data_IF_960461837688
#
_entry.id   IF_960461837688
#
_cell.length_a   1.000
_cell.length_b   1.000
_cell.length_c   1.000
_cell.angle_alpha   90.00
_cell.angle_beta   90.00
_cell.angle_gamma   90.00
#
_symmetry.space_group_name_H-M   'P 1'
#
loop_
_entity.id
_entity.type
_entity.pdbx_description
1 polymer ?
#
# COMPACT_ATOMS: atom_id res chain seq x y z
N UNK A 1 -4.95 -40.79 0.19
CA UNK A 1 -3.50 -41.26 0.38
C UNK A 1 -2.54 -40.01 -0.41
N UNK A 2 -1.28 -39.24 0.62
CA UNK A 2 0.11 -38.94 -0.17
C UNK A 2 -0.14 -39.35 -1.30
N UNK A 3 0.12 -38.33 -2.52
CA UNK A 3 0.23 -38.10 -3.63
C UNK A 3 1.01 -36.41 -4.15
N UNK A 4 0.91 -35.37 -3.35
CA UNK A 4 1.65 -34.30 -3.90
C UNK A 4 2.85 -33.90 -2.30
N UNK A 5 2.89 -34.79 -1.79
CA UNK A 5 4.22 -34.41 -0.91
C UNK A 5 5.12 -34.04 -1.53
N UNK A 6 5.93 -34.90 -2.78
CA UNK A 6 6.80 -34.59 -3.38
C UNK A 6 7.29 -33.89 -4.03
N UNK A 7 6.26 -33.07 -4.82
CA UNK A 7 6.09 -31.58 -5.34
C UNK A 7 6.33 -31.00 -4.91
N UNK A 8 5.51 -30.73 -3.19
CA UNK A 8 5.74 -30.08 -2.10
C UNK A 8 7.29 -29.59 -1.71
N UNK A 9 7.71 -31.10 -1.25
CA UNK A 9 9.45 -30.84 -0.91
C UNK A 9 10.13 -30.79 -2.44
N UNK A 10 10.07 -30.70 -3.32
CA UNK A 10 10.72 -30.13 -4.51
C UNK A 10 10.52 -28.63 -4.28
N UNK A 11 9.08 -28.06 -4.01
CA UNK A 11 9.11 -27.15 -4.31
C UNK A 11 10.19 -26.19 -3.11
N UNK A 12 9.81 -26.87 -2.03
CA UNK A 12 11.05 -26.44 -1.15
C UNK A 12 12.80 -26.59 -0.88
N UNK A 13 12.82 -27.60 -1.87
CA UNK A 13 14.16 -27.88 -2.29
C UNK A 13 15.01 -26.76 -3.04
N UNK A 14 14.15 -26.14 -3.81
CA UNK A 14 14.26 -25.05 -4.87
C UNK A 14 14.68 -23.88 -3.94
N UNK A 15 14.01 -23.68 -3.05
CA UNK A 15 14.21 -22.42 -1.55
C UNK A 15 15.69 -21.87 -0.94
N UNK A 16 16.54 -21.28 -0.36
CA UNK A 16 17.61 -21.48 0.52
C UNK A 16 16.74 -21.68 1.41
N UNK A 17 17.31 -22.64 2.23
CA UNK A 17 16.68 -23.31 3.25
C UNK A 17 17.38 -22.20 4.49
N UNK A 18 17.02 -22.01 5.22
CA UNK A 18 16.61 -20.54 6.25
C UNK A 18 17.66 -21.69 7.56
N UNK A 19 18.55 -20.69 8.03
CA UNK A 19 19.70 -21.86 8.44
C UNK A 19 18.69 -21.44 10.30
N UNK A 20 18.80 -22.83 10.86
CA UNK A 20 18.07 -22.59 12.08
C UNK A 20 18.86 -21.73 12.94
N UNK A 21 19.41 -20.36 13.27
CA UNK A 21 20.54 -20.19 14.03
C UNK A 21 19.68 -19.61 15.19
N UNK A 22 20.08 -19.47 16.23
CA UNK A 22 18.93 -19.44 17.81
C UNK A 22 18.71 -18.05 17.57
N UNK A 23 17.12 -18.64 18.05
CA UNK A 23 15.93 -17.18 18.12
C UNK A 23 16.11 -15.36 18.24
N UNK A 24 17.11 -15.18 17.13
CA UNK A 24 17.06 -13.81 16.55
C UNK A 24 16.24 -13.50 15.37
N UNK A 25 14.94 -14.38 15.17
CA UNK A 25 14.17 -13.66 14.44
C UNK A 25 13.58 -13.39 14.63
N UNK A 26 13.23 -12.66 15.80
CA UNK A 26 11.77 -12.00 16.50
C UNK A 26 12.95 -10.16 15.62
N UNK A 27 13.85 -10.25 15.82
CA UNK A 27 14.57 -8.80 15.66
C UNK A 27 14.58 -8.75 13.84
N UNK A 28 14.67 -9.90 13.07
CA UNK A 28 15.05 -9.30 11.64
C UNK A 28 13.33 -9.74 10.47
N UNK A 29 12.31 -9.52 11.61
CA UNK A 29 10.66 -9.08 10.86
C UNK A 29 11.03 -8.08 10.15
N UNK A 30 11.73 -7.37 10.70
CA UNK A 30 12.09 -6.02 9.30
C UNK A 30 12.50 -6.10 8.16
N UNK A 31 13.11 -7.06 8.03
CA UNK A 31 14.30 -7.16 6.89
C UNK A 31 13.43 -8.50 5.70
N UNK A 32 12.46 -9.52 5.81
CA UNK A 32 11.88 -10.21 5.59
C UNK A 32 10.46 -9.85 5.56
N UNK A 33 10.12 -9.88 3.72
CA UNK A 33 8.41 -9.98 3.44
C UNK A 33 7.57 -11.12 3.58
N UNK A 34 6.89 -10.94 4.72
CA UNK A 34 6.16 -12.37 5.06
C UNK A 34 5.07 -12.33 3.74
N UNK A 35 5.27 -13.96 3.51
CA UNK A 35 3.91 -14.23 2.76
C UNK A 35 4.23 -14.06 1.11
N UNK A 36 5.80 -13.80 0.34
CA UNK A 36 5.74 -13.19 -0.49
C UNK A 36 7.20 -14.13 -1.32
N UNK A 37 7.48 -14.68 -0.39
CA UNK A 37 8.38 -15.44 -1.59
C UNK A 37 8.83 -15.63 -2.59
N UNK A 38 7.46 -16.51 -3.15
CA UNK A 38 7.15 -16.84 -4.16
C UNK A 38 7.08 -15.33 -5.36
N UNK A 39 6.38 -14.54 -5.11
CA UNK A 39 6.67 -13.15 -5.94
C UNK A 39 7.62 -12.45 -5.66
N UNK A 40 8.46 -12.79 -4.55
CA UNK A 40 10.36 -11.78 -4.68
C UNK A 40 10.67 -12.91 -5.79
N UNK A 41 10.66 -13.91 -5.36
CA UNK A 41 11.79 -14.41 -6.57
C UNK A 41 11.04 -14.58 -8.22
N UNK A 42 10.11 -14.37 -8.13
CA UNK A 42 9.61 -14.34 -9.67
C UNK A 42 9.97 -12.80 -9.85
N UNK A 43 9.79 -11.94 -8.80
CA UNK A 43 10.59 -10.65 -9.83
C UNK A 43 12.11 -10.92 -9.78
N UNK A 44 12.88 -11.72 -8.68
CA UNK A 44 14.32 -11.70 -9.03
C UNK A 44 14.79 -12.06 -10.01
N UNK A 45 13.96 -13.25 -10.68
CA UNK A 45 14.53 -13.88 -11.44
C UNK A 45 14.84 -13.07 -12.79
N UNK A 46 13.24 -12.46 -13.44
CA UNK A 46 13.27 -11.49 -14.51
C UNK A 46 14.10 -10.76 -14.53
N UNK A 47 14.63 -9.77 -13.21
CA UNK A 47 15.40 -8.73 -13.09
C UNK A 47 17.25 -9.47 -13.00
N UNK A 48 17.20 -10.37 -12.88
CA UNK A 48 18.64 -11.03 -13.17
C UNK A 48 19.00 -11.47 -14.73
N UNK A 49 18.20 -12.04 -15.24
CA UNK A 49 18.10 -12.29 -16.43
C UNK A 49 18.47 -11.63 -17.64
N UNK A 50 19.25 -11.96 -18.33
CA UNK A 50 19.60 -11.29 -19.48
C UNK A 50 17.87 -10.44 -20.78
N UNK A 51 17.76 -9.85 -21.34
CA UNK A 51 17.22 -9.40 -22.24
C UNK A 51 17.43 -10.13 -23.38
N UNK A 52 16.64 -11.17 -23.67
CA UNK A 52 16.49 -11.76 -24.92
C UNK A 52 15.24 -11.20 -25.53
N UNK A 53 15.04 -11.30 -27.19
CA UNK A 53 16.30 -11.11 -28.11
C UNK A 53 16.96 -10.17 -28.12
N UNK A 54 16.80 -9.31 -27.76
CA UNK A 54 17.15 -7.82 -28.06
C UNK A 54 17.32 -6.99 -26.20
N UNK A 55 18.94 -7.24 -26.58
CA UNK A 55 19.89 -6.62 -25.35
C UNK A 55 19.41 -5.25 -24.85
N UNK A 56 18.90 -4.47 -25.62
CA UNK A 56 18.63 -3.07 -25.42
C UNK A 56 17.13 -2.74 -25.72
N UNK A 57 16.22 -4.01 -25.59
CA UNK A 57 14.82 -3.50 -25.27
C UNK A 57 14.37 -3.89 -23.79
N UNK A 58 13.87 -3.05 -23.11
CA UNK A 58 14.11 -3.61 -21.78
C UNK A 58 12.98 -3.98 -21.35
N UNK A 59 13.43 -5.42 -20.70
CA UNK A 59 11.73 -6.34 -20.12
C UNK A 59 11.20 -5.08 -19.34
N UNK A 60 9.80 -5.68 -19.60
CA UNK A 60 8.70 -4.60 -18.79
C UNK A 60 8.38 -6.06 -18.12
N UNK A 61 8.22 -5.91 -16.63
CA UNK A 61 7.39 -6.61 -15.88
C UNK A 61 6.28 -6.00 -14.93
N UNK A 62 4.76 -6.82 -15.02
CA UNK A 62 3.63 -6.08 -14.82
C UNK A 62 3.61 -6.86 -13.50
N UNK A 63 3.55 -5.77 -11.83
CA UNK A 63 3.13 -6.48 -10.64
C UNK A 63 2.20 -5.61 -10.44
N UNK A 64 0.91 -6.34 -10.45
CA UNK A 64 -0.34 -6.47 -10.27
C UNK A 64 -1.43 -6.62 -9.26
N UNK A 65 -1.62 -6.29 -8.54
CA UNK A 65 -3.01 -6.07 -7.04
C UNK A 65 -3.47 -5.20 -6.55
N UNK A 66 -4.35 -5.45 -5.46
CA UNK A 66 -5.15 -4.18 -5.43
C UNK A 66 -4.30 -3.29 -4.22
N UNK A 67 -5.30 -1.89 -3.77
CA UNK A 67 -4.46 -0.99 -3.14
C UNK A 67 -4.08 -1.59 -2.36
N UNK A 68 -2.62 -1.13 -1.71
CA UNK A 68 -1.83 -1.16 -0.44
C UNK A 68 -1.61 -2.48 -0.06
N UNK A 69 -1.79 -3.63 -1.26
CA UNK A 69 -1.59 -4.85 -0.84
C UNK A 69 0.03 -5.04 -0.94
N UNK A 70 0.93 -4.19 -0.78
CA UNK A 70 2.16 -4.94 -0.63
C UNK A 70 2.98 -5.06 -1.95
N UNK A 71 2.49 -4.41 -2.81
CA UNK A 71 3.36 -4.19 -4.06
C UNK A 71 5.09 -3.38 -3.94
N UNK A 72 4.45 -2.58 -3.47
CA UNK A 72 5.70 -1.20 -4.04
C UNK A 72 6.51 -1.51 -2.21
N UNK A 73 6.28 -2.39 -1.53
CA UNK A 73 6.89 -2.94 -0.35
C UNK A 73 7.93 -4.35 -0.92
N UNK A 74 7.11 -5.27 -1.76
CA UNK A 74 7.63 -6.27 -2.41
C UNK A 74 8.70 -5.41 -3.61
N UNK A 75 8.75 -4.94 -4.12
CA UNK A 75 9.86 -4.06 -5.37
C UNK A 75 10.74 -3.67 -4.26
N UNK A 76 10.49 -3.04 -3.43
CA UNK A 76 11.60 -1.99 -2.25
C UNK A 76 12.69 -3.40 -1.53
N UNK A 77 11.82 -4.29 -1.14
CA UNK A 77 12.69 -5.77 -0.91
C UNK A 77 13.58 -6.36 -1.81
N UNK A 78 12.93 -6.33 -2.88
CA UNK A 78 13.77 -6.69 -4.15
C UNK A 78 14.86 -5.69 -4.64
N UNK A 79 14.63 -4.62 -4.29
CA UNK A 79 15.88 -3.55 -5.00
C UNK A 79 16.89 -3.41 -3.61
N UNK A 80 16.35 -3.93 -2.77
CA UNK A 80 17.78 -4.39 -1.77
C UNK A 80 18.39 -5.40 -1.34
N UNK A 81 17.97 -6.39 -2.43
CA UNK A 81 18.66 -7.68 -2.54
C UNK A 81 19.65 -7.39 -3.12
N UNK A 82 21.26 -8.01 -2.77
CA UNK A 82 22.65 -7.63 -2.96
C UNK A 82 22.46 -8.18 -4.49
N UNK A 83 22.08 -9.40 -4.67
CA UNK A 83 22.22 -9.60 -6.32
C UNK A 83 21.53 -8.64 -7.08
N UNK A 84 20.39 -8.08 -6.78
CA UNK A 84 19.61 -6.80 -7.49
C UNK A 84 20.54 -5.57 -7.51
N UNK A 85 20.69 -4.91 -6.26
CA UNK A 85 21.52 -3.88 -6.26
C UNK A 85 22.83 -3.77 -6.81
N UNK A 86 23.52 -4.62 -6.96
CA UNK A 86 25.09 -4.62 -7.46
C UNK A 86 24.52 -5.44 -9.29
N UNK A 87 23.38 -5.38 -9.31
CA UNK A 87 23.46 -5.61 -10.94
C UNK A 87 22.91 -4.47 -11.85
N UNK A 88 22.53 -3.33 -11.25
CA UNK A 88 21.75 -2.04 -11.81
C UNK A 88 22.69 -0.71 -10.72
N UNK A 89 22.95 -0.27 -11.41
CA UNK A 89 23.86 0.86 -11.61
C UNK A 89 23.18 1.83 -10.49
N UNK A 90 21.44 2.09 -10.85
CA UNK A 90 20.67 2.83 -10.64
C UNK A 90 19.54 2.96 -10.80
N UNK A 91 18.66 3.24 -9.52
CA UNK A 91 17.28 2.86 -9.85
C UNK A 91 16.14 4.32 -9.72
N UNK A 92 15.32 4.00 -11.25
CA UNK A 92 14.74 5.43 -11.09
C UNK A 92 13.60 4.98 -10.40
N UNK A 93 12.58 5.58 -9.98
CA UNK A 93 11.34 5.85 -9.90
C UNK A 93 10.21 7.08 -10.69
N UNK A 94 9.57 6.39 -10.85
CA UNK A 94 8.37 7.63 -11.70
C UNK A 94 6.91 7.29 -11.27
N UNK A 95 5.83 8.08 -11.79
CA UNK A 95 5.05 7.90 -11.67
C UNK A 95 3.87 8.17 -13.29
N UNK A 96 2.89 7.43 -13.25
CA UNK A 96 2.31 7.93 -14.67
C UNK A 96 2.07 9.41 -15.18
N UNK A 97 2.03 10.08 -14.21
CA UNK A 97 1.93 11.38 -14.39
C UNK A 97 3.36 11.93 -15.64
N UNK A 98 4.35 11.49 -14.61
CA UNK A 98 5.44 11.74 -15.10
C UNK A 98 6.04 10.98 -16.33
N UNK A 99 5.24 10.10 -17.36
CA UNK A 99 5.50 9.61 -18.57
C UNK A 99 4.81 10.27 -18.74
N UNK A 100 3.72 10.63 -18.77
CA UNK A 100 2.59 11.39 -19.87
C UNK A 100 3.00 13.30 -20.23
N UNK A 101 3.98 13.27 -19.20
CA UNK A 101 4.45 14.91 -19.03
C UNK A 101 5.97 14.50 -19.92
N UNK A 102 6.29 13.33 -20.16
CA UNK A 102 7.91 13.40 -20.73
C UNK A 102 7.55 13.74 -22.15
N UNK A 103 6.44 14.56 -22.86
CA UNK A 103 6.41 14.55 -24.14
C UNK A 103 7.12 15.79 -24.26
N UNK A 104 8.30 16.41 -23.61
CA UNK A 104 9.00 18.21 -23.79
C UNK A 104 10.13 17.68 -23.47
N UNK A 105 10.63 16.67 -22.85
CA UNK A 105 11.82 16.44 -22.19
C UNK A 105 12.99 15.23 -22.16
N UNK A 106 13.20 14.85 -23.54
CA UNK A 106 14.30 13.62 -24.04
C UNK A 106 15.51 13.14 -22.59
N UNK A 107 15.70 14.30 -21.85
CA UNK A 107 17.00 13.85 -21.38
C UNK A 107 16.25 13.60 -19.68
N UNK A 108 15.23 13.23 -19.35
CA UNK A 108 14.55 13.05 -17.94
C UNK A 108 14.72 11.12 -18.17
N UNK A 109 15.18 10.23 -19.24
CA UNK A 109 15.64 9.39 -18.92
C UNK A 109 16.96 8.73 -19.41
N UNK A 110 17.91 7.77 -17.95
CA UNK A 110 19.71 8.20 -17.94
C UNK A 110 19.85 7.48 -19.24
N UNK A 111 20.63 8.18 -20.01
CA UNK A 111 21.84 7.77 -20.82
C UNK A 111 22.59 7.36 -20.89
N UNK A 112 23.47 6.20 -20.74
CA UNK A 112 24.38 5.81 -20.41
C UNK A 112 25.04 3.94 -20.31
N UNK A 113 26.14 3.66 -20.26
CA UNK A 113 26.51 2.12 -20.11
C UNK A 113 25.78 1.21 -19.55
N UNK A 114 25.39 1.89 -18.01
CA UNK A 114 24.95 1.28 -16.78
C UNK A 114 23.53 0.72 -16.91
N UNK A 115 23.31 -0.35 -16.65
CA UNK A 115 22.09 -0.98 -16.15
C UNK A 115 21.22 0.20 -15.20
N UNK A 116 20.38 0.50 -16.07
CA UNK A 116 18.96 1.32 -14.81
C UNK A 116 18.01 0.39 -14.98
N UNK A 117 17.39 -0.08 -13.29
CA UNK A 117 16.00 -0.52 -13.05
C UNK A 117 14.83 0.86 -13.36
N UNK A 118 13.86 0.56 -13.81
CA UNK A 118 12.99 1.95 -13.77
C UNK A 118 11.96 1.47 -13.26
N UNK A 119 11.06 2.35 -11.69
CA UNK A 119 10.07 1.01 -11.36
C UNK A 119 9.11 2.69 -11.58
N UNK A 120 7.63 2.20 -12.23
CA UNK A 120 6.49 2.88 -12.61
C UNK A 120 5.82 2.78 -12.15
N UNK A 121 4.88 3.90 -11.05
CA UNK A 121 3.48 3.15 -10.32
C UNK A 121 1.98 3.89 -11.36
N UNK A 122 1.44 3.36 -11.94
CA UNK A 122 0.72 3.64 -12.78
C UNK A 122 -1.01 3.80 -11.87
N UNK A 123 -1.47 5.02 -11.28
CA UNK A 123 -2.82 4.98 -10.74
C UNK A 123 -3.79 4.91 -11.62
N UNK A 124 -3.69 5.47 -12.47
CA UNK A 124 -4.75 5.48 -14.07
C UNK A 124 -3.94 4.86 -15.16
N UNK A 125 -5.00 4.51 -16.15
CA UNK A 125 -4.74 3.71 -17.62
C UNK A 125 -3.64 4.80 -18.07
N UNK A 126 -2.94 4.37 -18.99
CA UNK A 126 -2.22 4.91 -19.77
C UNK A 126 -2.41 4.48 -21.15
N UNK A 127 -2.18 5.33 -22.45
CA UNK A 127 -2.91 5.08 -23.77
C UNK A 127 -1.33 4.35 -24.42
N UNK A 128 -1.96 3.57 -25.55
CA UNK A 128 -0.79 2.60 -26.28
C UNK A 128 0.58 3.66 -26.74
N UNK A 129 0.09 5.08 -27.55
CA UNK A 129 0.75 5.65 -28.02
C UNK A 129 1.97 6.60 -26.97
N UNK A 130 1.11 6.50 -25.64
CA UNK A 130 1.83 7.44 -24.76
C UNK A 130 2.91 6.55 -24.32
N UNK A 131 2.85 4.66 -23.65
CA UNK A 131 3.59 4.56 -23.85
C UNK A 131 4.74 3.76 -24.80
N UNK A 132 4.03 3.98 -26.22
CA UNK A 132 4.96 3.46 -27.18
C UNK A 132 6.13 4.32 -27.27
N UNK A 133 6.16 5.73 -26.44
CA UNK A 133 7.24 6.81 -26.74
C UNK A 133 8.17 6.68 -25.74
N UNK A 134 7.31 6.53 -24.39
CA UNK A 134 8.30 6.09 -23.28
C UNK A 134 9.28 4.61 -23.37
N UNK A 135 8.77 3.77 -23.84
CA UNK A 135 9.48 2.50 -24.62
C UNK A 135 10.42 2.69 -25.44
N UNK A 136 9.78 3.42 -26.36
CA UNK A 136 10.81 4.03 -27.06
C UNK A 136 12.02 4.48 -26.88
N UNK A 137 11.83 5.56 -25.92
CA UNK A 137 13.16 6.48 -24.96
C UNK A 137 13.72 5.12 -24.16
N UNK A 138 12.85 4.67 -23.60
CA UNK A 138 13.85 3.83 -22.72
C UNK A 138 14.82 2.58 -23.46
N UNK A 139 14.38 2.54 -24.52
CA UNK A 139 16.02 2.00 -25.49
C UNK A 139 17.22 2.10 -25.69
N UNK A 140 17.14 3.29 -24.56
CA UNK A 140 18.73 4.55 -24.92
C UNK A 140 19.41 4.26 -23.51
N UNK A 141 18.47 3.09 -22.63
CA UNK A 141 19.00 2.40 -21.45
C UNK A 141 20.34 1.76 -21.32
N UNK A 142 20.97 1.70 -20.59
CA UNK A 142 21.99 0.84 -21.01
C UNK A 142 21.49 -0.91 -21.14
N UNK A 143 22.44 -1.82 -21.60
CA UNK A 143 21.84 -3.09 -22.08
C UNK A 143 21.94 -4.23 -20.96
N UNK A 144 20.48 -4.76 -20.78
CA UNK A 144 19.91 -5.36 -19.76
C UNK A 144 19.28 -4.71 -18.81
N UNK A 145 19.17 -3.30 -19.04
CA UNK A 145 17.80 -2.42 -18.56
C UNK A 145 16.70 -3.25 -18.07
N UNK A 146 15.75 -3.10 -16.94
CA UNK A 146 14.69 -3.36 -16.86
C UNK A 146 13.45 -2.37 -16.53
N UNK A 147 12.63 -2.78 -16.42
CA UNK A 147 11.23 -1.55 -16.29
C UNK A 147 10.11 -2.81 -15.30
N UNK A 148 10.31 -2.31 -14.20
CA UNK A 148 9.02 -2.67 -13.30
C UNK A 148 7.70 -1.87 -13.79
N UNK A 149 6.91 -2.10 -13.91
CA UNK A 149 5.23 -1.40 -13.65
C UNK A 149 4.44 -1.96 -12.62
N UNK A 150 4.02 -0.72 -11.36
CA UNK A 150 3.27 -1.55 -10.33
C UNK A 150 2.17 -0.79 -10.62
N UNK A 151 1.08 -1.34 -10.34
CA UNK A 151 0.01 -1.11 -10.49
C UNK A 151 -1.70 -1.76 -9.85
N UNK A 152 -3.07 -1.47 -9.72
CA UNK A 152 -4.19 -1.98 -9.73
C UNK A 152 -4.72 -2.58 -10.77
N UNK A 153 -4.62 -1.80 -11.67
CA UNK A 153 -5.16 -1.90 -13.23
C UNK A 153 -4.63 -3.06 -13.57
N UNK A 154 -5.71 -4.32 -13.94
CA UNK A 154 -5.10 -5.33 -14.52
C UNK A 154 -4.74 -5.14 -16.41
N UNK A 155 -5.52 -4.00 -16.07
CA UNK A 155 -5.18 -3.79 -18.00
C UNK A 155 -3.75 -3.65 -17.96
N UNK A 156 -2.86 -3.01 -17.73
CA UNK A 156 -1.83 -3.04 -17.82
C UNK A 156 -1.46 -3.90 -17.93
N UNK A 157 -1.24 -5.48 -17.62
CA UNK A 157 -0.59 -6.39 -18.15
C UNK A 157 -0.35 -6.43 -19.28
N UNK A 158 -0.86 -5.86 -20.21
CA UNK A 158 -0.40 -5.71 -21.43
C UNK A 158 0.50 -5.08 -22.10
N UNK A 159 1.02 -4.36 -21.30
CA UNK A 159 2.27 -3.33 -21.27
C UNK A 159 3.15 -4.37 -20.94
N UNK A 160 3.22 -5.39 -20.43
CA UNK A 160 4.46 -6.34 -20.12
C UNK A 160 4.88 -7.32 -21.29
N UNK A 161 6.54 -7.33 -21.27
CA UNK A 161 6.62 -8.19 -22.27
C UNK A 161 7.41 -9.75 -21.40
N UNK A 162 7.50 -9.80 -20.08
CA UNK A 162 7.32 -11.38 -19.34
C UNK A 162 5.88 -11.10 -18.70
N UNK A 163 5.56 -12.60 -18.24
CA UNK A 163 4.76 -12.97 -17.22
C UNK A 163 4.49 -12.02 -16.57
N UNK A 164 3.02 -11.24 -16.32
CA UNK A 164 2.85 -10.28 -14.60
C UNK A 164 2.57 -11.57 -12.86
N UNK A 165 3.26 -10.71 -12.62
CA UNK A 165 3.46 -11.36 -11.02
C UNK A 165 2.25 -10.36 -10.48
N UNK A 166 1.38 -11.39 -9.52
CA UNK A 166 -0.17 -10.79 -8.97
C UNK A 166 0.37 -10.92 -7.65
N UNK A 167 -0.07 -9.90 -6.72
CA UNK A 167 0.10 -9.68 -5.63
C UNK A 167 -1.82 -9.74 -5.30
N UNK A 168 -1.69 -10.90 -4.17
CA UNK A 168 -2.61 -10.95 -3.83
C UNK A 168 -3.24 -10.99 -2.24
N UNK A 169 -4.53 -10.91 -1.45
CA UNK A 169 -4.44 -10.16 -0.11
C UNK A 169 -3.80 -11.66 0.54
N UNK A 170 -3.34 -11.39 1.99
CA UNK A 170 -2.79 -12.87 2.44
C UNK A 170 -4.24 -13.24 2.72
N UNK A 171 -4.17 -14.75 2.95
CA UNK A 171 -5.16 -15.86 3.86
C UNK A 171 -5.38 -15.36 5.08
N UNK A 172 -6.34 -15.93 5.55
CA UNK A 172 -6.72 -15.24 6.97
C UNK A 172 -5.81 -15.70 8.01
N UNK A 173 -5.19 -16.71 7.57
CA UNK A 173 -4.04 -17.04 8.33
C UNK A 173 -3.00 -16.90 8.51
N UNK A 174 -2.63 -16.74 7.49
CA UNK A 174 -1.38 -16.10 7.08
C UNK A 174 -1.69 -14.52 7.74
N UNK A 175 -2.47 -13.86 7.36
CA UNK A 175 -2.54 -12.22 7.69
C UNK A 175 -2.71 -12.72 9.42
N UNK A 176 -3.36 -13.41 10.23
CA UNK A 176 -3.66 -13.51 11.46
C UNK A 176 -2.17 -13.75 12.01
N UNK A 177 -1.41 -15.03 11.54
CA UNK A 177 -0.05 -15.07 11.79
C UNK A 177 0.61 -13.86 12.10
N UNK A 178 0.61 -13.36 10.95
CA UNK A 178 1.41 -11.88 10.69
C UNK A 178 1.38 -10.95 11.85
N UNK A 179 -0.31 -10.92 12.44
CA UNK A 179 -0.64 -9.89 13.10
C UNK A 179 -0.50 -10.17 14.52
N UNK A 180 -0.19 -11.49 14.85
CA UNK A 180 -0.11 -11.93 16.01
C UNK A 180 1.53 -11.41 16.31
N UNK A 181 2.31 -11.85 15.23
CA UNK A 181 3.85 -11.63 15.53
C UNK A 181 3.93 -10.22 15.34
N UNK A 182 3.25 -9.40 15.12
CA UNK A 182 3.99 -7.64 14.98
C UNK A 182 3.30 -7.42 16.42
N UNK A 183 1.52 -7.48 16.92
CA UNK A 183 0.97 -7.05 18.01
C UNK A 183 1.66 -7.90 18.94
N UNK A 184 2.27 -9.08 19.34
CA UNK A 184 3.01 -9.23 20.92
C UNK A 184 4.64 -8.93 20.57
N UNK A 185 4.74 -8.64 19.48
CA UNK A 185 6.31 -8.65 19.04
C UNK A 185 7.76 -9.57 20.01
N UNK A 186 8.03 -9.58 21.11
CA UNK A 186 8.58 -10.37 22.06
C UNK A 186 8.14 -11.25 23.01
N UNK A 187 6.84 -11.00 23.14
CA UNK A 187 5.97 -11.44 24.66
C UNK A 187 5.34 -12.84 23.69
N UNK A 188 5.20 -14.37 24.13
CA UNK A 188 4.49 -15.30 23.45
C UNK A 188 2.82 -15.14 23.53
N UNK A 189 2.81 -15.70 22.64
CA UNK A 189 0.79 -15.60 22.78
C UNK A 189 0.40 -16.28 23.27
N UNK A 190 1.17 -17.68 23.38
CA UNK A 190 0.43 -19.22 24.17
C UNK A 190 0.62 -18.76 25.71
N UNK A 191 1.15 -18.29 26.08
CA UNK A 191 1.67 -17.48 27.59
C UNK A 191 0.49 -16.83 27.69
N UNK A 192 -0.19 -15.94 26.88
CA UNK A 192 -1.19 -15.29 26.55
C UNK A 192 -2.87 -15.51 25.91
N UNK A 193 -3.29 -17.17 26.18
CA UNK A 193 -4.58 -16.98 25.44
C UNK A 193 -5.26 -15.91 25.28
N UNK A 194 -6.27 -15.22 25.75
CA UNK A 194 -7.16 -14.36 26.33
C UNK A 194 -6.55 -13.16 24.84
N UNK A 195 -5.35 -12.50 24.74
CA UNK A 195 -5.02 -12.02 24.26
C UNK A 195 -4.78 -12.46 22.52
N UNK A 196 -4.53 -13.60 22.77
CA UNK A 196 -4.33 -14.21 21.55
C UNK A 196 -5.55 -14.57 20.09
N UNK A 197 -6.91 -14.67 21.18
CA UNK A 197 -8.04 -14.35 21.60
C UNK A 197 -8.64 -13.47 20.57
N UNK A 198 -8.16 -12.17 21.23
CA UNK A 198 -8.71 -11.08 20.53
C UNK A 198 -7.91 -10.69 19.58
N UNK A 199 -6.76 -10.86 19.62
CA UNK A 199 -5.68 -10.75 18.37
C UNK A 199 -6.43 -11.63 17.01
N UNK A 200 -6.93 -12.70 16.79
CA UNK A 200 -7.56 -13.77 15.95
C UNK A 200 -9.18 -12.63 15.52
N UNK A 201 -9.85 -12.17 16.70
CA UNK A 201 -10.99 -11.49 16.62
C UNK A 201 -10.89 -10.47 15.41
N UNK A 202 -9.53 -9.52 15.89
CA UNK A 202 -9.39 -8.14 15.54
C UNK A 202 -8.38 -8.30 13.81
N UNK A 203 -8.21 -9.55 13.73
CA UNK A 203 -7.32 -10.26 12.37
C UNK A 203 -8.77 -10.45 11.10
N UNK A 204 -9.97 -11.00 11.76
CA UNK A 204 -11.17 -11.00 11.21
C UNK A 204 -11.37 -9.78 10.98
N UNK A 205 -11.73 -8.74 11.63
CA UNK A 205 -12.43 -7.78 11.54
C UNK A 205 -12.06 -6.76 10.66
N UNK A 206 -10.60 -6.76 11.05
CA UNK A 206 -9.25 -5.58 9.98
C UNK A 206 -9.85 -6.44 8.45
N UNK A 207 -10.35 -7.79 8.09
CA UNK A 207 -9.86 -8.16 6.85
C UNK A 207 -9.15 -8.61 5.67
N UNK A 208 -7.57 -8.68 6.68
CA UNK A 208 -6.63 -8.43 6.23
C UNK A 208 -6.24 -7.37 5.48
N UNK A 209 -6.12 -6.19 5.71
CA UNK A 209 -5.86 -4.91 5.45
C UNK A 209 -4.23 -4.59 6.43
N UNK A 210 -3.38 -4.60 5.52
CA UNK A 210 -1.90 -4.89 6.21
C UNK A 210 -1.81 -3.32 6.70
N UNK A 211 -2.33 -2.61 6.20
CA UNK A 211 -2.46 -0.81 7.07
C UNK A 211 -2.79 -0.88 8.22
N UNK A 212 -3.97 -1.42 8.41
CA UNK A 212 -4.43 -1.25 9.81
C UNK A 212 -4.09 -2.43 10.75
N UNK A 213 -3.43 -3.37 10.29
CA UNK A 213 -2.87 -3.93 10.93
C UNK A 213 -1.65 -3.72 11.65
N UNK A 214 -0.93 -3.28 10.78
CA UNK A 214 0.21 -2.38 11.33
C UNK A 214 0.45 -1.27 12.33
N UNK A 215 -0.71 -0.32 12.36
CA UNK A 215 -1.58 0.64 12.90
C UNK A 215 -1.86 -0.25 14.35
N UNK A 216 -2.94 -1.14 14.33
CA UNK A 216 -3.11 -1.65 15.58
C UNK A 216 -1.90 -2.65 16.08
N UNK A 217 -1.02 -3.24 15.65
CA UNK A 217 -0.12 -3.75 16.49
C UNK A 217 0.90 -2.87 16.58
N UNK A 218 1.19 -2.00 16.41
CA UNK A 218 2.37 -0.92 17.03
C UNK A 218 1.78 -0.31 18.24
N UNK A 219 0.14 -0.25 18.39
CA UNK A 219 -0.44 0.13 19.43
C UNK A 219 -0.19 -1.26 20.64
N UNK A 220 -0.76 -1.87 20.10
CA UNK A 220 -0.84 -3.13 21.35
C UNK A 220 0.51 -3.82 22.01
N UNK A 221 1.40 -3.82 20.80
CA UNK A 221 3.02 -3.90 21.52
C UNK A 221 3.59 -3.40 22.32
N UNK A 222 3.27 -1.67 22.52
CA UNK A 222 3.54 -1.08 23.56
C UNK A 222 2.32 -1.27 24.81
N UNK A 223 1.41 -2.18 24.71
CA UNK A 223 0.55 -2.45 25.96
C UNK A 223 -0.22 -3.79 25.75
N UNK A 224 0.66 -4.84 26.33
CA UNK A 224 -0.17 -6.00 26.59
C UNK A 224 -0.91 -6.38 27.61
N UNK A 225 -1.86 -5.75 27.64
CA UNK A 225 -3.11 -5.09 28.62
C UNK A 225 -4.34 -5.61 27.95
N UNK A 226 -5.03 -6.79 28.56
CA UNK A 226 -6.13 -7.84 27.71
C UNK A 226 -7.48 -6.46 27.87
N UNK A 227 -7.65 -6.31 28.76
CA UNK A 227 -8.79 -5.23 29.10
C UNK A 227 -8.42 -3.59 28.36
N UNK A 228 -7.55 -3.62 27.54
CA UNK A 228 -7.34 -2.67 26.61
C UNK A 228 -7.38 -2.79 24.92
N UNK A 229 -7.11 -4.20 25.19
CA UNK A 229 -6.76 -4.91 23.69
C UNK A 229 -8.27 -5.44 23.64
N UNK A 230 -9.72 -5.19 24.43
CA UNK A 230 -10.53 -5.47 24.27
C UNK A 230 -11.50 -4.91 23.77
N UNK A 231 -10.79 -3.15 24.46
CA UNK A 231 -11.84 -2.10 24.46
C UNK A 231 -11.31 -1.40 23.11
N UNK A 232 -10.24 -1.52 22.15
CA UNK A 232 -9.73 -1.68 21.29
C UNK A 232 -10.72 -2.30 19.86
N UNK A 233 -10.75 -3.21 20.71
CA UNK A 233 -11.62 -4.59 19.54
C UNK A 233 -13.73 -3.84 19.08
N UNK A 234 -13.30 -3.20 20.63
CA UNK A 234 -15.28 -2.72 20.51
C UNK A 234 -15.10 -1.72 19.97
N UNK A 235 -14.28 -1.00 19.58
CA UNK A 235 -14.29 0.85 19.15
C UNK A 235 -14.03 0.19 17.35
N UNK A 236 -13.11 -0.93 17.32
CA UNK A 236 -12.69 -1.43 16.08
C UNK A 236 -14.88 -2.03 15.52
N UNK A 237 -15.21 -2.65 15.88
CA UNK A 237 -16.34 -3.52 15.55
C UNK A 237 -17.01 -2.35 15.85
N UNK A 238 -17.81 -1.24 16.26
CA UNK A 238 -18.44 -0.30 16.41
C UNK A 238 -17.68 1.15 15.10
N UNK A 239 -16.33 1.27 14.08
CA UNK A 239 -16.25 1.52 12.98
C UNK A 239 -16.63 0.85 11.85
N UNK A 240 -16.38 -0.34 11.89
CA UNK A 240 -17.18 -1.42 10.84
C UNK A 240 -18.47 -1.37 10.81
N UNK A 241 -18.64 -1.50 11.80
CA UNK A 241 -20.56 -1.47 11.94
C UNK A 241 -21.25 0.08 11.24
N UNK A 242 -20.43 0.84 11.82
CA UNK A 242 -21.11 2.27 11.47
C UNK A 242 -20.37 2.32 9.75
N UNK A 243 -19.55 1.94 9.04
CA UNK A 243 -19.20 2.12 7.83
C UNK A 243 -19.83 0.74 6.87
N UNK A 244 -20.66 0.08 7.38
CA UNK A 244 -21.39 -0.97 7.00
C UNK A 244 -23.14 0.36 6.82
N UNK A 245 -23.26 0.40 7.98
CA UNK A 245 -24.64 1.03 7.57
C UNK A 245 -24.51 2.49 7.00
N UNK A 246 -23.56 3.28 7.19
CA UNK A 246 -23.36 4.41 6.52
C UNK A 246 -23.16 4.31 4.74
N UNK A 247 -21.99 3.52 4.77
CA UNK A 247 -21.62 2.80 3.34
C UNK A 247 -22.37 2.47 2.59
N UNK A 248 -22.84 1.25 3.24
CA UNK A 248 -22.98 -0.41 2.68
C UNK A 248 -21.64 -1.18 2.51
N UNK A 249 -20.77 -0.55 3.16
CA UNK A 249 -19.17 -0.92 3.05
C UNK A 249 -17.88 -1.23 3.96
N UNK A 250 -17.23 -2.17 3.70
CA UNK A 250 -16.33 -2.53 4.67
C UNK A 250 -15.09 -1.32 4.95
N UNK A 251 -14.99 -1.08 5.74
CA UNK A 251 -13.86 -0.04 5.73
C UNK A 251 -12.71 -0.42 4.98
N UNK A 252 -12.25 -2.01 5.28
CA UNK A 252 -11.21 -2.30 3.92
C UNK A 252 -11.45 -1.70 2.80
N UNK A 253 -12.58 -2.22 2.22
CA UNK A 253 -12.51 -2.00 0.62
C UNK A 253 -12.84 -0.86 0.27
N UNK A 254 -13.42 0.28 1.65
CA UNK A 254 -13.41 1.74 1.16
C UNK A 254 -11.69 2.12 0.86
N UNK A 255 -10.78 1.35 2.02
CA UNK A 255 -9.45 1.86 1.40
C UNK A 255 -8.80 1.33 0.20
N UNK A 256 -9.46 0.34 0.02
CA UNK A 256 -8.50 -0.20 -1.40
C UNK A 256 -8.95 0.59 -2.35
N UNK A 257 -10.62 1.31 -2.50
CA UNK A 257 -11.05 2.25 -3.40
C UNK A 257 -10.83 3.83 -3.34
N UNK A 258 -9.77 3.96 -2.22
CA UNK A 258 -9.45 5.35 -1.99
C UNK A 258 -10.90 6.05 -1.68
N UNK A 259 -11.47 5.81 -0.63
CA UNK A 259 -12.49 6.57 -0.55
C UNK A 259 -13.19 6.75 0.65
N UNK A 260 -13.48 8.06 1.28
CA UNK A 260 -13.22 8.15 2.93
C UNK A 260 -13.91 6.90 3.57
N UNK A 261 -13.37 7.03 4.81
CA UNK A 261 -13.57 5.78 5.83
C UNK A 261 -14.20 6.62 6.94
N UNK A 262 -14.97 6.35 8.07
CA UNK A 262 -15.88 6.71 9.09
C UNK A 262 -14.99 6.27 10.16
N UNK A 263 -14.27 7.22 10.84
CA UNK A 263 -13.55 6.50 12.13
C UNK A 263 -14.45 7.37 13.66
N UNK A 264 -15.56 7.25 13.23
CA UNK A 264 -15.77 8.73 14.74
C UNK A 264 -15.96 7.72 15.68
N UNK A 265 -16.53 6.33 15.30
CA UNK A 265 -16.37 5.74 16.61
C UNK A 265 -15.36 4.88 17.69
N UNK A 266 -14.14 4.98 16.57
CA UNK A 266 -12.65 4.80 16.98
C UNK A 266 -12.57 5.92 18.32
N UNK A 267 -12.53 7.07 18.22
CA UNK A 267 -12.00 8.00 18.98
C UNK A 267 -13.04 8.63 20.17
N UNK A 268 -12.62 8.68 21.30
CA UNK A 268 -13.20 9.19 22.46
C UNK A 268 -13.37 11.04 22.47
N UNK A 269 -14.31 11.40 21.15
CA UNK A 269 -14.34 12.91 21.23
C UNK A 269 -15.44 13.52 21.72
N UNK A 270 -15.42 14.11 22.23
CA UNK A 270 -16.44 15.25 23.20
C UNK A 270 -17.38 15.79 21.94
N UNK A 271 -17.03 15.81 20.94
CA UNK A 271 -17.30 16.42 19.75
C UNK A 271 -18.31 15.58 19.03
N UNK A 272 -20.06 16.09 18.30
CA UNK A 272 -20.66 15.35 18.01
C UNK A 272 -20.37 14.86 16.76
N UNK A 273 -19.57 15.91 15.70
CA UNK A 273 -19.34 15.91 14.28
C UNK A 273 -18.45 14.46 13.86
N UNK A 274 -19.09 13.80 12.72
CA UNK A 274 -18.12 12.68 12.04
C UNK A 274 -16.36 12.97 12.10
N UNK A 275 -15.92 12.23 12.80
CA UNK A 275 -14.66 12.60 11.79
C UNK A 275 -14.17 11.13 10.97
N UNK A 276 -13.90 11.52 9.78
CA UNK A 276 -13.40 10.30 8.62
C UNK A 276 -11.66 10.55 8.16
N UNK A 277 -11.72 9.33 8.04
CA UNK A 277 -10.07 9.57 7.08
C UNK A 277 -10.58 9.51 5.87
N UNK A 278 -9.65 10.41 5.10
CA UNK A 278 -9.71 11.18 3.76
C UNK A 278 -9.10 9.91 3.01
N UNK A 279 -9.39 9.81 2.24
CA UNK A 279 -8.52 8.84 0.92
C UNK A 279 -7.15 10.04 0.38
N UNK A 280 -5.89 9.02 -0.14
CA UNK A 280 -4.79 9.47 -0.22
C UNK A 280 -5.07 11.00 -1.72
N UNK A 281 -4.60 12.04 -1.88
CA UNK A 281 -4.52 13.12 -2.28
C UNK A 281 -3.38 12.84 -3.51
N UNK A 282 -3.70 12.24 -4.42
CA UNK A 282 -3.03 12.46 -5.36
C UNK A 282 -1.88 13.62 -6.02
N UNK A 283 -0.87 13.89 -4.99
CA UNK A 283 -0.26 15.17 -5.90
C UNK A 283 0.78 15.18 -4.88
N UNK A 284 2.21 15.42 -5.05
CA UNK A 284 3.50 15.84 -4.03
C UNK A 284 3.24 17.83 -4.05
N UNK A 285 1.97 17.59 -2.92
CA UNK A 285 1.74 18.40 -2.87
C UNK A 285 1.87 19.41 -1.24
N UNK A 286 2.61 20.67 -1.21
CA UNK A 286 2.98 21.14 -0.29
C UNK A 286 1.97 21.36 0.46
N UNK A 287 0.82 21.18 0.33
CA UNK A 287 -0.60 21.48 1.04
C UNK A 287 -0.64 20.58 2.15
N UNK A 288 -0.08 19.48 2.73
CA UNK A 288 0.08 18.68 4.15
C UNK A 288 1.40 19.44 5.05
N UNK A 289 2.21 19.98 4.10
CA UNK A 289 3.65 20.30 5.16
C UNK A 289 3.41 21.50 6.05
N UNK A 290 2.40 21.24 7.35
CA UNK A 290 2.17 22.40 8.37
C UNK A 290 1.01 21.82 8.85
N UNK A 291 0.45 20.78 8.93
CA UNK A 291 -0.97 20.06 9.43
C UNK A 291 -0.61 19.58 10.98
N UNK A 292 -1.57 19.43 12.10
CA UNK A 292 -1.06 18.73 13.27
C UNK A 292 -0.87 17.96 13.10
N UNK A 293 0.05 17.24 14.07
CA UNK A 293 0.12 16.00 13.32
C UNK A 293 -0.16 15.04 15.12
N UNK A 294 -0.81 14.30 14.57
CA UNK A 294 -1.47 12.92 16.07
C UNK A 294 -1.71 11.43 15.51
N UNK A 295 -0.70 11.25 16.49
CA UNK A 295 -0.55 9.92 16.75
C UNK A 295 -1.45 8.85 16.77
N UNK A 296 -1.90 7.53 15.97
CA UNK A 296 -2.90 6.99 15.99
C UNK A 296 -3.34 6.07 17.13
N UNK A 297 -2.02 5.28 17.81
CA UNK A 297 -1.98 4.88 19.71
C UNK A 297 -2.68 6.22 20.33
N UNK A 298 -2.83 7.39 20.37
CA UNK A 298 -2.98 8.66 21.50
C UNK A 298 -3.86 8.59 21.16
N UNK A 299 -4.58 8.64 20.01
CA UNK A 299 -6.21 8.64 19.83
C UNK A 299 -7.01 7.89 20.14
N UNK A 300 -6.42 6.45 20.28
CA UNK A 300 -7.02 5.13 20.47
C UNK A 300 -6.86 5.19 21.99
N UNK A 301 -6.47 5.70 22.44
CA UNK A 301 -5.92 5.58 23.66
C UNK A 301 -7.14 6.86 24.50
N UNK A 302 -7.54 7.65 23.63
CA UNK A 302 -8.07 8.93 24.64
C UNK A 302 -7.03 10.02 24.72
N UNK A 303 -5.91 9.36 24.60
CA UNK A 303 -4.56 10.82 24.99
C UNK A 303 -4.49 11.70 24.57
N UNK A 304 -5.10 11.91 23.01
CA UNK A 304 -4.51 12.62 22.16
C UNK A 304 -5.60 13.81 22.24
N UNK A 305 -5.01 15.10 22.11
CA UNK A 305 -6.02 16.13 21.94
C UNK A 305 -6.01 16.25 20.28
N UNK A 306 -7.47 16.38 19.89
CA UNK A 306 -7.52 16.10 19.06
C UNK A 306 -8.22 17.69 18.11
N UNK A 307 -7.26 18.02 17.16
CA UNK A 307 -7.33 19.58 16.43
C UNK A 307 -8.86 19.35 16.08
N UNK A 308 -9.50 20.78 15.80
CA UNK A 308 -10.69 20.76 15.42
C UNK A 308 -10.65 20.64 13.69
N UNK A 309 -9.31 21.07 13.35
CA UNK A 309 -9.28 21.04 12.22
C UNK A 309 -8.82 19.97 11.36
N UNK A 310 -8.67 19.71 9.82
CA UNK A 310 -7.96 18.38 8.98
C UNK A 310 -6.65 18.40 9.90
N UNK A 311 -6.22 17.22 10.21
CA UNK A 311 -4.87 16.91 10.73
C UNK A 311 -3.90 15.45 10.25
N UNK A 312 -3.05 15.42 10.57
CA UNK A 312 -2.14 14.17 10.33
C UNK A 312 -2.42 12.97 11.07
N UNK A 313 -2.95 11.86 11.09
CA UNK A 313 -2.83 10.87 11.18
C UNK A 313 -1.40 10.15 11.59
N UNK A 314 -0.52 9.74 12.05
CA UNK A 314 0.57 9.49 12.04
C UNK A 314 0.25 7.82 12.82
N UNK A 315 0.33 6.82 11.54
CA UNK A 315 0.19 5.68 12.27
C UNK A 315 1.29 4.86 12.59
N UNK A 316 2.41 5.32 11.87
CA UNK A 316 4.02 4.42 12.04
C UNK A 316 5.04 4.90 11.05
N UNK A 317 5.79 5.55 11.68
CA UNK A 317 7.45 5.63 10.55
C UNK A 317 8.14 4.17 10.67
N UNK A 318 8.17 4.00 9.02
CA UNK A 318 9.17 3.42 8.82
C UNK A 318 10.15 2.75 9.46
N UNK A 319 10.76 1.51 10.24
CA UNK A 319 12.13 1.57 10.70
C UNK A 319 13.19 1.53 9.60
N UNK A 320 13.18 1.33 8.03
CA UNK A 320 13.70 0.80 6.96
C UNK A 320 14.02 1.81 6.56
N UNK A 321 15.05 2.43 6.33
CA UNK A 321 15.30 3.72 5.46
C UNK A 321 15.05 3.52 3.93
N UNK A 322 14.17 4.44 3.33
CA UNK A 322 14.20 6.20 3.83
C UNK A 322 13.21 6.50 5.19
N UNK A 323 12.77 5.19 5.77
CA UNK A 323 12.18 5.98 7.09
C UNK A 323 10.52 6.63 6.53
N UNK A 324 10.11 5.84 5.81
CA UNK A 324 8.90 6.51 5.12
C UNK A 324 7.89 6.45 5.99
N UNK A 325 6.64 7.71 6.93
CA UNK A 325 5.63 7.88 7.49
C UNK A 325 4.57 7.27 6.39
N UNK A 326 3.75 6.32 7.28
CA UNK A 326 2.08 6.32 6.52
C UNK A 326 1.52 7.15 7.31
N UNK A 327 1.34 8.14 6.73
CA UNK A 327 0.61 9.13 7.01
C UNK A 327 -0.91 8.98 6.21
N UNK A 328 -2.03 9.15 7.28
CA UNK A 328 -3.19 9.43 6.70
C UNK A 328 -4.53 10.65 7.23
N UNK A 329 -4.27 11.18 6.03
CA UNK A 329 -5.28 12.94 6.53
C UNK A 329 -6.28 12.51 7.35
N UNK A 330 -6.58 13.17 8.41
CA UNK A 330 -8.46 12.94 9.16
C UNK A 330 -8.79 14.50 8.94
N UNK A 331 -10.47 14.62 8.81
CA UNK A 331 -11.05 15.94 9.07
C UNK A 331 -12.35 15.79 9.45
N UNK A 332 -12.82 16.20 10.31
CA UNK A 332 -14.52 16.82 11.07
C UNK A 332 -14.93 17.09 9.87
N UNK A 333 -16.37 16.20 9.50
CA UNK A 333 -17.25 16.63 8.77
C UNK A 333 -18.40 17.73 9.17
N UNK A 334 -18.45 18.86 8.82
CA UNK A 334 -19.64 19.81 8.73
C UNK A 334 -20.48 19.28 8.35
N UNK A 335 -21.77 18.96 9.67
CA UNK A 335 -23.20 18.38 9.52
C UNK A 335 -23.78 19.96 9.11
N UNK A 336 -23.86 19.82 7.98
CA UNK A 336 -25.15 20.36 7.40
C UNK A 336 -24.38 21.04 5.98
N UNK A 337 -24.91 20.54 4.41
CA UNK A 337 -25.39 20.64 3.16
C UNK A 337 -25.75 19.56 2.64
N UNK A 338 -26.95 18.74 3.18
CA UNK A 338 -27.83 18.16 2.53
C UNK A 338 -28.95 17.99 2.28
N UNK A 339 -29.30 19.06 1.71
CA UNK A 339 -30.97 19.72 1.52
C UNK A 339 -30.58 20.74 0.58
N UNK A 340 -31.33 21.40 -0.43
CA UNK A 340 -31.36 21.90 -1.21
C UNK A 340 -30.03 22.23 -2.34
N UNK A 341 -29.58 21.39 -3.12
CA UNK A 341 -29.43 21.78 -5.00
C UNK A 341 -30.60 20.48 -5.60
N UNK A 342 -32.01 20.46 -5.49
CA UNK A 342 -32.53 20.14 -6.82
C UNK A 342 -33.41 21.43 -6.92
N UNK A 343 -33.18 21.35 -7.90
CA UNK A 343 -34.29 22.36 -8.80
C UNK A 343 -33.68 23.86 -8.79
N UNK A 344 -33.14 24.14 -9.66
CA UNK A 344 -33.28 25.70 -10.66
C UNK A 344 -32.87 24.94 -12.05
N UNK A 345 -34.14 24.68 -12.77
CA UNK A 345 -33.80 24.50 -14.31
C UNK A 345 -33.19 26.43 -14.74
N UNK A 346 -32.00 26.55 -15.76
CA UNK A 346 -31.92 27.74 -15.95
C UNK A 346 -33.07 28.14 -17.29
N UNK A 347 -34.14 29.22 -16.99
CA UNK A 347 -34.50 29.79 -18.00
C UNK A 347 -33.79 30.78 -19.44
N UNK A 348 -34.46 30.49 -20.18
CA UNK A 348 -33.85 31.06 -21.90
C UNK A 348 -33.49 32.29 -21.31
N UNK A 349 -32.64 33.20 -21.77
CA UNK A 349 -32.25 34.48 -21.97
C UNK A 349 -32.44 34.81 -23.57
N UNK A 350 -33.63 35.89 -23.68
CA UNK A 350 -33.72 36.36 -25.02
C UNK A 350 -32.78 37.31 -25.18
N UNK A 351 -32.00 37.06 -26.28
CA UNK A 351 -30.96 38.13 -26.75
C UNK A 351 -31.80 39.03 -27.82
N UNK A 352 -32.11 39.86 -27.94
CA UNK A 352 -32.44 40.67 -28.90
C UNK A 352 -31.43 41.58 -29.56
N UNK A 353 -31.40 41.54 -31.15
CA UNK A 353 -30.96 41.88 -32.23
C UNK A 353 -30.84 44.05 -32.00
N UNK A 354 -29.77 44.35 -32.04
CA UNK A 354 -30.11 46.17 -32.20
C UNK A 354 -29.34 45.97 -33.38
N UNK A 355 -29.46 46.74 -34.66
CA UNK A 355 -28.54 46.71 -35.39
C UNK A 355 -28.48 48.03 -35.26
N UNK A 356 -26.94 48.08 -35.71
CA UNK A 356 -26.98 49.57 -37.06
C UNK A 356 -25.20 49.04 -37.33
#
# INVERSE_FOLDING_TARGET
>A
MVSNMTEFVLLLGSCERMFRGPYDTHLYIDNFMFGRQVEKQQVMSVLLQENLPDPFAPAVLPIIGISRVGKKTLVAHVCSNERVRSHFSSVLHLNGENICKMEYDEASIPAGPGRTLVVVEFASDIDDESWQKFSSSARRMGRGSKIIIISRIEKLTRLGTVRPVRVNSLSLEEYSYLFKVLAFGSTDPEEHPRLASVANELAVLMGGSLVTANVCADIFRNNQNVEFWLHVLNKYRNVVASNLSTFREHPKLRMERDRRIDITKLVSTSTSAPLHLMPPHCGDDDSTRGLPKVRFGDLIAGSAVVPKEEFELVARESRIPPYKKFLNVAKFSDQLKSSRRQHRRPSPSNKRQRLD
#
